data_IF_407960819831
#
_entry.id   IF_407960819831
#
_cell.length_a   1.000
_cell.length_b   1.000
_cell.length_c   1.000
_cell.angle_alpha   90.00
_cell.angle_beta   90.00
_cell.angle_gamma   90.00
#
_symmetry.space_group_name_H-M   'P 1'
#
loop_
_entity.id
_entity.type
_entity.pdbx_description
1 polymer ?
#
# COMPACT_ATOMS: atom_id res chain seq x y z
N UNK A 1 -11.99 17.54 10.82
CA UNK A 1 -11.83 17.19 12.25
C UNK A 1 -11.36 15.94 12.75
N UNK A 2 -11.86 14.86 12.11
CA UNK A 2 -11.35 13.78 12.53
C UNK A 2 -10.05 13.19 11.66
N UNK A 3 -9.78 13.91 10.38
CA UNK A 3 -8.42 13.60 9.83
C UNK A 3 -7.78 14.24 10.39
N UNK A 4 -7.65 15.72 10.76
CA UNK A 4 -6.56 16.56 11.59
C UNK A 4 -6.35 15.81 13.10
N UNK A 5 -7.20 15.01 13.87
CA UNK A 5 -6.83 14.22 14.85
C UNK A 5 -5.60 12.70 14.60
N UNK A 6 -5.32 12.61 13.41
CA UNK A 6 -4.28 11.79 13.17
C UNK A 6 -2.68 11.70 13.35
N UNK A 7 -3.10 13.10 13.88
CA UNK A 7 -1.68 14.30 13.78
C UNK A 7 -1.83 14.61 15.53
N UNK A 8 -2.23 13.91 16.02
CA UNK A 8 -2.91 14.22 17.56
C UNK A 8 -1.53 14.55 18.17
N UNK A 9 -1.80 14.72 19.28
CA UNK A 9 -0.22 14.69 20.17
C UNK A 9 -0.42 13.86 20.58
N UNK A 10 -1.07 13.34 21.60
CA UNK A 10 -0.83 11.76 22.10
C UNK A 10 -1.58 10.87 20.85
N UNK A 11 -0.37 9.93 21.17
CA UNK A 11 -0.43 8.62 20.23
C UNK A 11 -1.31 8.22 19.79
N UNK A 12 -1.81 7.77 21.02
CA UNK A 12 -3.42 6.79 21.53
C UNK A 12 -4.32 7.13 20.62
N UNK A 13 -4.51 8.62 20.74
CA UNK A 13 -5.52 9.02 20.09
C UNK A 13 -5.68 9.34 18.62
N UNK A 14 -3.73 9.55 18.23
CA UNK A 14 -3.79 9.34 16.69
C UNK A 14 -4.06 7.57 16.22
N UNK A 15 -3.75 7.03 17.05
CA UNK A 15 -3.86 5.73 16.51
C UNK A 15 -5.58 5.36 16.34
N UNK A 16 -6.33 5.87 16.86
CA UNK A 16 -7.77 5.20 17.40
C UNK A 16 -8.70 6.15 16.11
N UNK A 17 -8.21 7.59 15.72
CA UNK A 17 -8.23 8.24 14.64
C UNK A 17 -8.14 7.36 13.43
N UNK A 18 -6.81 7.25 13.50
CA UNK A 18 -6.67 6.50 12.08
C UNK A 18 -7.61 4.77 11.44
N UNK A 19 -7.85 4.30 12.71
CA UNK A 19 -8.48 3.82 12.82
C UNK A 19 -10.15 3.15 12.27
N UNK A 20 -10.52 4.71 12.68
CA UNK A 20 -12.09 5.45 12.18
C UNK A 20 -12.09 5.84 11.27
N UNK A 21 -10.74 6.43 10.96
CA UNK A 21 -11.04 6.94 9.23
C UNK A 21 -10.84 5.85 8.28
N UNK A 22 -9.79 4.77 8.53
CA UNK A 22 -10.24 3.63 7.92
C UNK A 22 -11.23 2.85 8.10
N UNK A 23 -12.28 2.77 8.92
CA UNK A 23 -13.74 2.30 9.27
C UNK A 23 -14.65 3.21 7.99
N UNK A 24 -14.06 4.60 7.91
CA UNK A 24 -15.33 5.31 7.35
C UNK A 24 -15.05 5.31 5.83
N UNK A 25 -13.60 4.58 5.52
CA UNK A 25 -13.54 3.99 3.85
C UNK A 25 -13.50 3.48 3.93
N UNK A 26 -13.95 2.59 4.68
CA UNK A 26 -14.82 1.08 4.22
C UNK A 26 -16.27 1.43 3.72
N UNK A 27 -16.53 2.03 4.93
CA UNK A 27 -18.26 2.55 4.29
C UNK A 27 -18.68 3.34 3.38
N UNK A 28 -17.88 3.98 3.12
CA UNK A 28 -18.08 4.83 2.08
C UNK A 28 -16.48 5.79 1.49
N UNK A 29 -16.24 5.08 0.14
CA UNK A 29 -14.68 6.12 -0.60
C UNK A 29 -14.72 7.13 -0.53
N UNK A 30 -16.41 7.93 -1.19
CA UNK A 30 -16.16 9.25 -1.36
C UNK A 30 -15.95 10.26 0.08
N UNK A 31 -16.21 9.29 1.25
CA UNK A 31 -16.42 10.38 2.19
C UNK A 31 -14.77 11.11 2.59
N UNK A 32 -13.82 10.49 2.32
CA UNK A 32 -12.69 11.44 1.99
C UNK A 32 -11.68 11.75 1.38
N UNK A 33 -11.62 13.10 0.90
CA UNK A 33 -10.63 13.82 0.10
C UNK A 33 -9.42 12.80 -0.32
N UNK A 34 -8.76 13.46 -1.73
CA UNK A 34 -7.86 12.70 -1.56
C UNK A 34 -6.49 13.08 -0.76
N UNK A 35 -6.83 14.52 -0.14
CA UNK A 35 -5.77 15.50 0.91
C UNK A 35 -5.67 14.48 2.19
N UNK A 36 -7.13 14.88 2.19
CA UNK A 36 -7.18 13.55 3.53
C UNK A 36 -6.48 12.40 3.33
N UNK A 37 -6.72 11.25 2.64
CA UNK A 37 -5.66 10.08 2.49
C UNK A 37 -4.63 10.29 2.30
N UNK A 38 -3.67 11.32 1.27
CA UNK A 38 -2.41 11.48 1.55
C UNK A 38 -1.95 11.93 2.96
N UNK A 39 -2.20 12.39 3.67
CA UNK A 39 -1.95 12.53 5.34
C UNK A 39 -1.75 11.77 6.16
N UNK A 40 -2.67 10.73 5.65
CA UNK A 40 -2.63 9.52 6.37
C UNK A 40 -1.51 8.61 5.64
N UNK A 41 -1.23 8.50 4.61
CA UNK A 41 -0.43 8.06 3.87
C UNK A 41 0.82 7.80 4.37
N UNK A 42 1.55 9.28 4.59
CA UNK A 42 2.41 9.98 5.32
C UNK A 42 2.85 9.03 7.14
N UNK A 43 1.84 8.82 7.55
CA UNK A 43 2.10 8.22 9.16
C UNK A 43 2.47 6.69 8.58
N UNK A 44 2.36 6.01 7.46
CA UNK A 44 3.24 5.05 7.50
C UNK A 44 4.99 4.85 7.91
N UNK A 45 5.64 5.58 7.73
CA UNK A 45 6.97 6.34 8.05
C UNK A 45 6.63 7.24 9.48
N UNK A 46 5.84 7.02 10.38
CA UNK A 46 5.98 7.47 11.34
C UNK A 46 6.88 6.92 12.70
N UNK A 47 7.63 7.34 13.23
CA UNK A 47 8.61 6.53 14.10
C UNK A 47 7.66 6.04 15.20
N UNK A 48 6.50 6.26 15.49
CA UNK A 48 5.77 5.51 16.49
C UNK A 48 5.02 4.07 15.76
N UNK A 49 5.39 3.14 16.17
CA UNK A 49 5.18 2.07 15.36
C UNK A 49 3.48 1.81 15.37
N UNK A 50 2.86 1.73 16.42
CA UNK A 50 1.39 2.13 16.40
C UNK A 50 0.74 2.66 15.66
N UNK A 51 1.28 4.14 15.54
CA UNK A 51 0.71 5.11 13.90
C UNK A 51 0.66 4.32 12.71
N UNK A 52 2.54 4.06 12.98
CA UNK A 52 2.56 3.43 11.17
C UNK A 52 1.59 1.98 10.89
N UNK A 53 1.49 0.72 11.72
CA UNK A 53 1.04 0.06 11.93
C UNK A 53 -0.25 0.20 11.04
N UNK A 54 -0.86 1.59 12.16
CA UNK A 54 -2.67 1.60 11.89
C UNK A 54 -3.01 2.23 10.29
N UNK A 55 -1.74 3.26 10.46
CA UNK A 55 -1.92 4.06 8.73
C UNK A 55 -1.77 2.81 7.80
N UNK A 56 -0.50 1.58 8.04
CA UNK A 56 -0.33 0.61 7.15
C UNK A 56 -1.64 -0.70 6.57
N UNK A 57 -2.37 -0.36 7.73
CA UNK A 57 -3.81 -0.94 7.85
C UNK A 57 -4.95 0.08 6.30
N UNK A 58 -4.74 1.56 6.76
CA UNK A 58 -5.54 2.27 5.90
C UNK A 58 -4.86 2.07 4.71
N UNK A 59 -3.07 2.11 4.63
CA UNK A 59 -3.08 2.02 2.89
C UNK A 59 -3.31 0.62 2.35
N UNK A 60 -3.23 -0.28 2.96
CA UNK A 60 -3.36 -1.86 2.90
C UNK A 60 -5.06 -1.75 2.06
N UNK A 61 -5.98 -1.16 3.07
CA UNK A 61 -7.49 -1.56 2.46
C UNK A 61 -7.60 -0.40 1.40
N UNK A 62 -7.21 0.63 1.25
CA UNK A 62 -7.38 1.65 0.04
C UNK A 62 -6.70 1.29 -1.08
N UNK A 63 -5.17 0.72 -1.36
CA UNK A 63 -4.49 -0.04 -2.41
C UNK A 63 -5.37 -1.26 -2.74
N UNK A 64 -5.56 -2.19 -1.87
CA UNK A 64 -6.63 -3.12 -2.38
C UNK A 64 -8.02 -3.61 -2.53
N UNK A 65 -8.73 -2.14 -1.88
CA UNK A 65 -10.51 -2.12 -2.20
C UNK A 65 -10.25 -1.88 -3.99
N UNK A 66 -9.42 -1.38 -4.77
CA UNK A 66 -9.95 -1.09 -6.08
C UNK A 66 -9.74 -2.79 -6.51
N UNK A 67 -8.93 -3.71 -6.37
CA UNK A 67 -8.17 -4.79 -6.79
C UNK A 67 -9.21 -5.91 -6.43
N UNK A 68 -9.92 -6.04 -7.79
CA UNK A 68 -10.84 -7.62 -8.03
C UNK A 68 -9.80 -8.48 -7.98
N UNK A 69 -10.33 -9.78 -6.86
CA UNK A 69 -8.89 -11.01 -6.94
C UNK A 69 -9.16 -11.67 -8.02
N UNK A 70 -10.61 -11.92 -9.02
CA UNK A 70 -10.96 -12.79 -9.48
C UNK A 70 -10.13 -12.12 -11.10
N UNK A 71 -10.40 -11.11 -11.35
CA UNK A 71 -9.38 -10.61 -12.69
C UNK A 71 -8.56 -10.31 -12.36
N UNK A 72 -7.16 -10.27 -11.34
CA UNK A 72 -5.90 -10.06 -11.03
C UNK A 72 -5.41 -11.63 -11.56
N UNK A 73 -6.16 -12.62 -10.59
CA UNK A 73 -5.70 -13.70 -11.11
C UNK A 73 -5.77 -14.55 -12.76
N UNK A 74 -6.88 -13.85 -13.40
CA UNK A 74 -7.40 -13.99 -14.58
C UNK A 74 -6.22 -13.46 -15.51
N UNK A 75 -5.56 -12.23 -15.14
CA UNK A 75 -4.62 -11.13 -15.67
C UNK A 75 -3.55 -12.22 -15.56
N UNK A 76 -3.22 -11.96 -14.56
CA UNK A 76 -1.65 -13.27 -14.30
C UNK A 76 -1.72 -15.04 -15.19
N UNK A 77 -3.04 -15.18 -15.44
CA UNK A 77 -3.12 -16.61 -16.06
C UNK A 77 -2.79 -16.35 -17.25
N UNK A 78 -3.32 -15.24 -17.91
CA UNK A 78 -3.56 -14.66 -19.50
C UNK A 78 -1.50 -13.67 -19.88
N UNK A 79 -0.93 -13.91 -18.56
CA UNK A 79 0.30 -13.34 -18.75
C UNK A 79 0.94 -14.48 -18.94
N UNK A 80 0.96 -15.64 -18.19
CA UNK A 80 1.35 -16.64 -17.86
C UNK A 80 2.46 -16.79 -16.27
N UNK A 81 1.88 -15.45 -15.77
CA UNK A 81 2.56 -15.11 -14.40
C UNK A 81 1.92 -16.40 -13.20
N UNK A 82 2.86 -16.86 -12.40
CA UNK A 82 2.81 -17.34 -11.67
C UNK A 82 1.35 -16.48 -10.30
N UNK A 83 2.30 -15.39 -9.56
CA UNK A 83 1.35 -14.71 -8.94
C UNK A 83 0.49 -14.09 -9.39
N UNK A 84 -1.28 -13.20 -9.06
CA UNK A 84 -1.70 -12.27 -9.14
C UNK A 84 -1.18 -11.29 -8.17
N UNK A 85 -0.13 -11.13 -7.69
CA UNK A 85 0.03 -9.88 -6.91
C UNK A 85 1.21 -8.39 -7.81
N UNK A 86 1.82 -9.43 -9.12
CA UNK A 86 2.35 -8.38 -9.57
C UNK A 86 1.99 -6.52 -9.96
N UNK A 87 0.54 -6.58 -10.00
CA UNK A 87 0.03 -5.18 -10.07
C UNK A 87 0.26 -4.30 -8.70
N UNK A 88 -0.01 -4.99 -7.38
CA UNK A 88 -0.31 -4.60 -5.94
C UNK A 88 1.63 -4.04 -6.13
N UNK A 89 2.21 -5.51 -5.72
CA UNK A 89 3.72 -5.23 -6.18
C UNK A 89 3.91 -3.97 -6.84
N UNK A 90 4.19 -3.53 -7.79
CA UNK A 90 4.46 -2.11 -8.70
C UNK A 90 3.62 -1.06 -8.03
N UNK A 91 2.37 -0.85 -7.92
CA UNK A 91 1.79 0.05 -7.00
C UNK A 91 2.73 0.20 -5.60
N UNK A 92 3.01 -0.22 -4.97
CA UNK A 92 3.73 -0.53 -3.81
C UNK A 92 5.30 0.00 -4.04
N UNK A 93 5.89 -0.55 -4.97
CA UNK A 93 6.91 0.85 -5.64
C UNK A 93 7.19 1.70 -6.34
N UNK A 94 5.63 2.05 -6.80
CA UNK A 94 5.15 3.49 -7.02
C UNK A 94 5.11 4.57 -6.04
N UNK A 95 4.30 3.93 -4.77
CA UNK A 95 4.17 4.14 -3.79
C UNK A 95 4.97 5.07 -3.08
N UNK A 96 6.04 4.09 -2.82
CA UNK A 96 7.57 4.61 -2.28
C UNK A 96 8.11 5.59 -2.75
N UNK A 97 8.11 5.47 -4.41
CA UNK A 97 8.59 6.43 -4.99
C UNK A 97 8.09 7.93 -5.20
N UNK A 98 6.97 7.57 -4.88
CA UNK A 98 5.99 9.48 -5.63
C UNK A 98 5.93 9.65 -3.63
N UNK A 99 6.36 8.80 -2.81
CA UNK A 99 5.97 9.59 -1.17
C UNK A 99 7.30 10.73 -1.01
N UNK A 100 8.67 10.34 -1.79
CA UNK A 100 9.57 11.01 -1.80
C UNK A 100 9.89 11.58 -0.02
N UNK A 101 9.54 10.84 1.21
CA UNK A 101 9.49 10.79 2.65
C UNK A 101 11.10 9.94 3.21
N UNK A 102 11.28 8.96 2.19
CA UNK A 102 12.35 8.15 2.98
C UNK A 102 13.33 7.64 1.91
N UNK A 103 14.65 7.36 1.97
CA UNK A 103 15.42 6.84 0.94
C UNK A 103 15.33 5.52 0.79
N UNK A 104 14.75 4.51 2.26
CA UNK A 104 14.94 2.97 1.81
C UNK A 104 13.03 2.71 2.44
N UNK A 105 12.86 1.55 1.97
CA UNK A 105 11.76 1.27 2.90
C UNK A 105 11.56 0.57 3.71
N UNK A 106 12.16 0.53 4.78
CA UNK A 106 12.07 -0.29 5.68
C UNK A 106 10.99 -0.30 6.83
N UNK A 107 11.09 1.32 6.88
CA UNK A 107 9.42 2.05 7.75
C UNK A 107 8.64 1.42 6.97
N UNK A 108 8.61 1.68 5.50
CA UNK A 108 6.81 1.10 5.05
C UNK A 108 6.61 -0.46 5.07
N UNK A 109 8.03 -1.13 4.90
CA UNK A 109 7.31 -2.24 4.66
C UNK A 109 7.16 -3.06 6.16
N UNK A 110 7.94 -2.22 7.25
CA UNK A 110 7.19 -2.57 8.78
C UNK A 110 5.86 -2.61 8.91
N UNK A 111 5.64 -1.05 8.54
CA UNK A 111 4.45 -0.36 8.65
C UNK A 111 2.80 -1.78 8.53
N UNK A 112 3.28 -2.19 7.19
CA UNK A 112 2.81 -3.16 6.18
C UNK A 112 2.68 -4.81 7.00
N UNK A 113 3.71 -4.74 7.48
CA UNK A 113 4.24 -6.19 7.88
C UNK A 113 2.77 -6.77 8.61
N UNK A 114 2.10 -6.31 9.13
CA UNK A 114 0.82 -7.24 9.84
C UNK A 114 -0.47 -7.08 8.82
N UNK A 115 -0.83 -6.28 7.97
CA UNK A 115 -1.39 -6.22 7.19
C UNK A 115 -1.64 -6.73 5.89
N UNK A 116 -0.32 -7.07 5.51
CA UNK A 116 -0.07 -7.35 4.26
C UNK A 116 1.13 -8.38 3.95
N UNK A 117 0.99 -9.39 5.14
CA UNK A 117 2.33 -10.27 5.08
C UNK A 117 2.26 -10.90 3.41
N UNK A 118 1.47 -11.34 3.31
CA UNK A 118 1.20 -12.47 1.96
C UNK A 118 1.74 -12.07 0.88
N UNK A 119 1.54 -10.50 0.30
CA UNK A 119 2.31 -9.57 -0.49
C UNK A 119 3.87 -9.59 -0.47
N UNK A 120 3.91 -8.90 0.71
CA UNK A 120 5.35 -9.05 1.02
C UNK A 120 6.04 -10.23 1.29
N UNK A 121 5.98 -10.99 1.28
CA UNK A 121 6.24 -12.31 0.92
C UNK A 121 6.25 -12.82 -0.43
N UNK A 122 5.68 -12.45 -1.20
CA UNK A 122 5.95 -13.19 -2.68
C UNK A 122 6.71 -13.00 -3.07
N UNK A 123 8.10 -13.22 -2.65
CA UNK A 123 9.63 -13.49 -3.16
C UNK A 123 9.37 -13.56 -4.60
N UNK A 124 8.60 -14.88 -5.43
CA UNK A 124 8.59 -15.38 -6.22
C UNK A 124 8.14 -14.47 -7.41
N UNK A 125 6.97 -13.72 -7.17
CA UNK A 125 6.52 -12.21 -7.78
C UNK A 125 7.30 -11.25 -7.96
N UNK A 126 8.13 -10.94 -7.04
CA UNK A 126 9.20 -10.27 -7.02
C UNK A 126 10.34 -9.86 -7.77
N UNK A 127 10.82 -11.84 -7.57
CA UNK A 127 11.64 -11.93 -9.04
C UNK A 127 11.30 -12.10 -9.93
N UNK A 128 10.32 -12.25 -10.55
CA UNK A 128 9.98 -13.08 -11.92
C UNK A 128 9.33 -11.15 -12.43
N UNK A 129 9.41 -9.86 -11.81
CA UNK A 129 8.50 -8.79 -12.07
C UNK A 129 9.88 -7.97 -12.60
N UNK A 130 11.28 -8.79 -11.93
CA UNK A 130 12.87 -8.03 -12.07
C UNK A 130 13.37 -8.62 -13.47
N UNK A 131 13.32 -9.74 -13.35
CA UNK A 131 13.53 -10.77 -14.28
C UNK A 131 13.44 -11.18 -15.42
N UNK A 132 11.66 -11.56 -15.67
CA UNK A 132 11.32 -11.57 -17.03
C UNK A 132 10.67 -10.13 -17.95
N UNK A 133 11.18 -10.60 -19.18
CA UNK A 133 10.49 -9.43 -20.08
C UNK A 133 9.12 -9.52 -19.39
N UNK A 134 8.70 -7.96 -19.71
CA UNK A 134 7.31 -7.73 -19.69
C UNK A 134 6.68 -8.57 -20.77
N UNK A 135 5.35 -8.59 -20.51
CA UNK A 135 4.54 -9.63 -21.20
C UNK A 135 3.17 -8.19 -22.16
N UNK A 136 2.62 -8.93 -23.45
CA UNK A 136 2.07 -8.03 -24.30
C UNK A 136 1.06 -7.57 -23.55
N UNK A 137 1.35 -6.52 -23.51
CA UNK A 137 0.39 -4.92 -22.48
C UNK A 137 0.74 -4.83 -20.64
N UNK A 138 1.89 -5.41 -20.43
CA UNK A 138 2.36 -5.26 -19.43
C UNK A 138 3.45 -4.22 -19.35
N UNK A 139 3.58 -2.76 -18.95
CA UNK A 139 4.52 -1.75 -18.89
C UNK A 139 6.25 -3.14 -18.19
N UNK A 140 7.25 -1.97 -18.57
CA UNK A 140 8.68 -2.03 -18.09
C UNK A 140 8.61 -1.81 -16.73
N UNK A 141 9.10 -2.41 -15.52
CA UNK A 141 9.44 -1.40 -15.02
C UNK A 141 10.60 -0.74 -15.19
N UNK A 142 10.72 1.31 -14.79
CA UNK A 142 11.85 1.59 -14.89
C UNK A 142 12.93 1.43 -13.72
N UNK A 143 14.27 1.82 -14.59
CA UNK A 143 15.48 1.96 -13.99
C UNK A 143 15.50 2.22 -12.18
N UNK A 144 14.19 3.17 -11.98
CA UNK A 144 14.33 3.26 -10.60
C UNK A 144 12.94 2.63 -9.80
N UNK A 145 12.34 1.94 -10.80
CA UNK A 145 11.25 0.78 -9.76
C UNK A 145 12.33 -0.49 -9.59
N UNK A 146 13.12 -0.68 -10.42
CA UNK A 146 14.02 -1.95 -10.43
C UNK A 146 15.16 -1.76 -8.75
#
# INVERSE_FOLDING_TARGET
RIVSMTLDKEYDVAVEAIRLVTLILHGSEEALSNEDCENVYHLVYSAHRPVAVAAGEFLHKKLFSRHDPQAEEALAKRRGRNSPNGNLIRMLVLFFLESELHEHAAYLVDSLWESSQELLKDWECMTELLLEEPVQGEEAMSDRQE
#
